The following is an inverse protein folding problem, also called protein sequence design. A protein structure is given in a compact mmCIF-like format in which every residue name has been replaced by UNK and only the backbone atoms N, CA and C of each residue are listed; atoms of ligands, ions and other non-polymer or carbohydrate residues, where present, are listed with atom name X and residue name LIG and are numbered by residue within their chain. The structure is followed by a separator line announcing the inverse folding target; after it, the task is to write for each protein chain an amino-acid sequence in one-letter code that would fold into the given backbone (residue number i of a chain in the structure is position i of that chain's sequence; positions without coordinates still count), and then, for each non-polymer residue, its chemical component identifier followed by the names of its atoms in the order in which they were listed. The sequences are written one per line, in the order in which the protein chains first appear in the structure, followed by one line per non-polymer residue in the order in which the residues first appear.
data_IF_173259358691
#
_entry.id   IF_173259358691
#
_cell.length_a   1.000
_cell.length_b   1.000
_cell.length_c   1.000
_cell.angle_alpha   90.00
_cell.angle_beta   90.00
_cell.angle_gamma   90.00
#
_symmetry.space_group_name_H-M   'P 1'
#
loop_
_entity.id
_entity.type
_entity.pdbx_description
1 polymer ?
#
# COMPACT_ATOMS: atom_id res chain seq x y z
N UNK A 1 -3.28 -22.51 -10.07
CA UNK A 1 -2.96 -21.35 -8.99
C UNK A 1 -1.72 -20.98 -8.45
N UNK A 2 -1.93 -19.46 -8.11
CA UNK A 2 -0.41 -18.88 -8.24
C UNK A 2 -1.03 -17.89 -6.65
N UNK A 3 0.69 -17.69 -6.13
CA UNK A 3 0.82 -16.81 -5.38
C UNK A 3 1.32 -15.65 -4.94
N UNK A 4 1.43 -14.34 -4.47
CA UNK A 4 2.05 -13.31 -4.54
C UNK A 4 2.18 -13.11 -3.18
N UNK A 5 3.38 -12.42 -2.85
CA UNK A 5 4.19 -12.10 -2.01
C UNK A 5 4.45 -10.98 -1.98
N UNK A 6 3.98 -9.63 -0.79
CA UNK A 6 4.66 -8.75 -1.44
C UNK A 6 5.09 -8.20 -0.23
N UNK A 7 6.50 -7.76 0.17
CA UNK A 7 7.64 -7.54 1.27
C UNK A 7 7.42 -6.09 0.91
N UNK A 8 6.73 -4.88 2.01
CA UNK A 8 6.20 -3.74 1.87
C UNK A 8 7.47 -3.36 3.00
N UNK A 9 6.84 -1.76 3.16
CA UNK A 9 7.57 -1.14 4.59
C UNK A 9 7.04 -1.70 5.71
N UNK A 10 5.44 -1.56 6.10
CA UNK A 10 5.08 -1.68 7.10
C UNK A 10 4.03 -3.42 6.97
N UNK A 11 4.30 -3.50 6.03
CA UNK A 11 3.59 -5.14 5.87
C UNK A 11 3.98 -6.10 5.20
N UNK A 12 4.21 -7.21 5.03
CA UNK A 12 4.08 -8.19 3.96
C UNK A 12 2.89 -9.17 3.87
N UNK A 13 2.41 -9.21 2.88
CA UNK A 13 1.26 -9.46 2.70
C UNK A 13 1.37 -10.93 1.44
N UNK A 14 0.30 -11.85 1.47
CA UNK A 14 0.23 -12.94 0.65
C UNK A 14 -1.10 -12.45 -0.05
N UNK A 15 -1.34 -13.11 -1.42
CA UNK A 15 -2.47 -13.35 -1.84
C UNK A 15 -2.42 -14.80 -2.50
N UNK A 16 -3.12 -15.53 -2.87
CA UNK A 16 -3.53 -16.33 -3.36
C UNK A 16 -4.56 -16.84 -4.41
N UNK A 17 -4.80 -17.13 -5.95
CA UNK A 17 -5.61 -16.40 -6.59
C UNK A 17 -5.08 -17.69 -7.46
N UNK A 18 -6.83 -18.25 -8.03
CA UNK A 18 -6.79 -19.34 -9.24
C UNK A 18 -7.08 -17.86 -11.02
N UNK A 19 -6.74 -18.39 -11.83
CA UNK A 19 -7.01 -17.65 -12.81
C UNK A 19 -8.29 -18.55 -13.54
N UNK A 20 -9.01 -17.77 -14.32
CA UNK A 20 -10.52 -18.56 -14.85
C UNK A 20 -10.34 -17.78 -16.06
N UNK A 21 -11.66 -17.64 -16.81
CA UNK A 21 -12.08 -17.52 -18.20
C UNK A 21 -12.21 -15.46 -17.76
N UNK A 22 -13.08 -15.81 -16.70
CA UNK A 22 -13.32 -13.90 -16.36
C UNK A 22 -12.38 -12.84 -16.00
N UNK A 23 -10.51 -13.73 -15.94
CA UNK A 23 -9.85 -13.09 -15.06
C UNK A 23 -9.11 -13.97 -13.42
N UNK A 24 -8.45 -13.17 -12.34
CA UNK A 24 -8.16 -13.71 -11.11
C UNK A 24 -9.49 -13.82 -10.53
N UNK A 25 -9.64 -14.94 -9.81
CA UNK A 25 -10.74 -15.39 -8.68
C UNK A 25 -9.91 -15.55 -7.28
N UNK A 26 -9.91 -14.51 -6.39
CA UNK A 26 -9.12 -14.44 -5.48
C UNK A 26 -9.72 -16.08 -4.57
N UNK A 27 -8.43 -16.49 -3.92
CA UNK A 27 -9.05 -17.76 -2.65
C UNK A 27 -8.41 -17.07 -1.58
N UNK A 28 -7.83 -16.97 -1.39
CA UNK A 28 -6.91 -16.39 -0.14
C UNK A 28 -6.19 -15.29 0.11
N UNK A 29 -5.79 -14.35 1.61
CA UNK A 29 -5.35 -13.08 2.02
C UNK A 29 -4.76 -13.16 2.92
N UNK A 30 -3.35 -13.08 3.05
CA UNK A 30 -3.11 -12.71 4.26
C UNK A 30 -2.35 -11.65 4.53
N UNK A 31 -2.06 -11.40 5.80
CA UNK A 31 -1.28 -9.71 6.05
C UNK A 31 -0.45 -9.99 7.46
N UNK A 32 1.03 -9.25 7.41
CA UNK A 32 1.90 -9.78 8.71
C UNK A 32 2.67 -8.01 8.75
N UNK A 33 2.90 -7.40 10.19
CA UNK A 33 2.35 -6.15 9.73
C UNK A 33 4.39 -6.18 10.68
N UNK A 34 5.39 -6.94 9.74
CA UNK A 34 6.78 -6.54 10.19
C UNK A 34 7.24 -5.56 10.74
N UNK A 35 6.88 -3.97 10.12
CA UNK A 35 7.29 -2.93 10.31
C UNK A 35 8.95 -2.82 9.55
N UNK A 36 8.88 -3.46 8.43
CA UNK A 36 10.59 -3.62 7.86
C UNK A 36 11.19 -2.38 7.56
N UNK A 37 10.23 -1.38 7.27
CA UNK A 37 10.89 0.10 7.38
C UNK A 37 11.36 0.84 8.45
N UNK A 38 10.84 0.28 9.84
CA UNK A 38 10.98 1.38 10.77
C UNK A 38 12.76 1.67 10.96
N UNK A 39 12.62 2.85 10.85
CA UNK A 39 14.36 3.80 11.17
C UNK A 39 15.25 3.48 10.02
N UNK A 40 15.08 2.50 8.35
CA UNK A 40 15.48 2.80 7.15
C UNK A 40 15.59 4.08 6.77
N UNK A 41 14.25 5.17 6.65
CA UNK A 41 14.88 6.33 6.32
C UNK A 41 16.17 7.14 6.99
N UNK A 42 15.99 7.74 8.03
CA UNK A 42 17.83 7.88 8.58
C UNK A 42 18.46 6.76 8.33
N UNK A 43 18.57 5.85 8.56
CA UNK A 43 19.65 4.47 9.24
C UNK A 43 20.27 4.18 7.48
N UNK A 44 19.40 4.28 6.47
CA UNK A 44 19.21 3.30 5.85
C UNK A 44 20.24 1.67 5.06
N UNK A 45 19.47 1.26 6.46
CA UNK A 45 19.84 -0.21 6.78
C UNK A 45 18.52 -0.62 7.20
N UNK A 46 18.62 -2.04 6.80
CA UNK A 46 16.96 -3.00 7.54
C UNK A 46 17.66 -3.88 9.32
N UNK A 47 17.10 -3.13 9.66
CA UNK A 47 17.77 -3.71 11.40
C UNK A 47 17.08 -5.42 11.01
N UNK A 48 18.78 -6.26 11.89
CA UNK A 48 18.18 -7.49 12.15
C UNK A 48 16.82 -8.10 12.52
N UNK A 49 16.27 -7.62 13.84
CA UNK A 49 15.00 -7.36 14.41
C UNK A 49 14.04 -7.70 13.22
N UNK A 50 13.90 -6.59 12.05
CA UNK A 50 12.88 -6.45 11.70
C UNK A 50 12.69 -7.37 10.05
N UNK A 51 14.35 -7.68 10.01
CA UNK A 51 14.19 -8.57 9.11
C UNK A 51 13.99 -9.87 9.65
N UNK A 52 14.19 -10.11 11.07
CA UNK A 52 14.10 -11.58 11.68
C UNK A 52 12.61 -11.57 11.29
N UNK A 53 11.68 -10.63 11.74
CA UNK A 53 9.95 -10.66 11.42
C UNK A 53 9.63 -10.90 10.24
N UNK A 54 10.21 -10.50 9.47
CA UNK A 54 9.98 -10.49 7.65
C UNK A 54 9.85 -12.18 7.56
N UNK A 55 11.20 -12.64 7.48
CA UNK A 55 11.81 -14.04 7.26
C UNK A 55 10.49 -14.91 8.44
N UNK A 56 10.19 -14.47 9.61
CA UNK A 56 9.03 -15.23 10.36
C UNK A 56 7.93 -15.43 9.66
N UNK A 57 7.24 -14.15 9.19
CA UNK A 57 6.11 -13.58 8.08
C UNK A 57 6.25 -14.41 6.82
N UNK A 58 7.17 -14.94 6.23
CA UNK A 58 7.35 -15.52 4.74
C UNK A 58 7.53 -17.11 5.39
N UNK A 59 8.23 -18.09 6.18
CA UNK A 59 8.25 -18.77 6.43
C UNK A 59 6.93 -19.48 6.89
N UNK A 60 5.51 -18.92 7.72
CA UNK A 60 4.59 -19.01 7.92
C UNK A 60 3.90 -19.15 6.64
N UNK A 61 3.78 -18.07 5.35
CA UNK A 61 3.12 -18.09 4.47
C UNK A 61 3.72 -19.42 3.55
N UNK A 62 4.85 -19.59 3.38
CA UNK A 62 5.40 -20.95 3.08
C UNK A 62 4.87 -22.01 3.48
N UNK A 63 4.27 -22.42 4.75
CA UNK A 63 3.76 -23.06 5.46
C UNK A 63 1.87 -23.15 4.70
N UNK A 64 1.59 -22.12 4.87
CA UNK A 64 -0.09 -22.10 4.30
C UNK A 64 0.04 -22.38 2.73
N UNK A 65 0.90 -21.70 2.19
CA UNK A 65 1.30 -22.76 0.82
C UNK A 65 1.43 -24.21 0.49
N UNK A 66 2.20 -24.95 1.37
CA UNK A 66 2.52 -26.29 1.36
C UNK A 66 1.59 -27.42 2.07
N UNK A 67 0.66 -26.61 2.86
CA UNK A 67 -0.69 -27.38 3.90
C UNK A 67 -1.95 -27.10 3.24
N UNK A 68 -2.27 -26.13 2.79
CA UNK A 68 -4.19 -25.90 2.84
C UNK A 68 -3.65 -25.38 1.25
N UNK A 69 -2.36 -24.90 0.40
CA UNK A 69 -2.35 -24.52 -1.12
C UNK A 69 -1.53 -25.26 -1.66
N UNK A 70 -1.43 -26.66 -1.55
CA UNK A 70 -0.52 -27.48 -2.45
C UNK A 70 -0.87 -27.37 -3.97
N UNK A 71 -1.35 -27.64 -4.23
CA UNK A 71 -1.74 -26.83 -6.10
C UNK A 71 -1.41 -25.19 -6.70
N UNK A 72 -0.86 -24.49 -5.54
CA UNK A 72 0.12 -23.36 -6.22
C UNK A 72 1.70 -24.07 -6.74
N UNK A 73 1.36 -23.82 -8.04
CA UNK A 73 3.16 -23.66 -8.50
C UNK A 73 3.46 -22.86 -8.82
N UNK A 74 3.26 -21.46 -8.63
CA UNK A 74 4.40 -20.65 -8.97
C UNK A 74 4.11 -19.38 -7.51
N UNK A 75 4.97 -18.77 -7.19
CA UNK A 75 5.00 -18.16 -6.32
C UNK A 75 5.37 -16.81 -6.49
N UNK A 76 5.32 -15.67 -6.66
CA UNK A 76 5.98 -14.29 -6.83
C UNK A 76 6.45 -13.86 -5.33
N UNK A 77 7.69 -13.54 -5.16
CA UNK A 77 8.13 -12.43 -4.13
C UNK A 77 8.43 -10.91 -4.54
N UNK A 78 8.16 -9.95 -4.18
CA UNK A 78 8.25 -8.63 -4.48
C UNK A 78 8.42 -7.83 -3.20
N UNK A 79 9.40 -7.00 -3.35
CA UNK A 79 10.14 -6.18 -2.14
C UNK A 79 9.80 -4.65 -2.71
N UNK A 80 10.52 -4.40 -1.95
CA UNK A 80 9.38 -2.46 -2.59
C UNK A 80 10.35 -1.72 -1.66
N UNK A 81 9.57 -0.64 -1.17
CA UNK A 81 10.49 0.89 -1.00
C UNK A 81 11.25 0.86 0.26
N UNK A 82 11.19 -0.23 1.29
CA UNK A 82 12.21 -0.07 2.52
C UNK A 82 13.17 -0.49 2.15
N UNK A 83 12.90 -2.01 0.85
CA UNK A 83 14.20 -2.67 0.84
C UNK A 83 15.03 -2.33 -0.61
N UNK A 84 14.55 -0.88 -1.22
CA UNK A 84 14.82 -0.42 -2.74
C UNK A 84 16.07 0.73 -1.89
N UNK A 85 15.38 1.47 -0.82
CA UNK A 85 16.49 2.21 0.66
C UNK A 85 17.77 1.51 1.00
N UNK A 86 17.65 0.34 1.94
CA UNK A 86 18.45 -0.07 2.33
C UNK A 86 19.52 -0.90 1.70
N UNK A 87 20.95 -0.29 2.04
CA UNK A 87 22.17 -0.48 2.04
C UNK A 87 22.60 -1.94 2.00
N UNK A 88 22.09 -2.64 3.34
CA UNK A 88 22.36 -4.23 3.68
C UNK A 88 21.02 -4.87 2.86
N UNK A 89 20.56 -4.50 1.67
CA UNK A 89 18.94 -4.89 1.33
C UNK A 89 19.10 -6.72 0.90
N UNK A 90 20.53 -7.01 0.18
CA UNK A 90 21.38 -8.67 0.15
C UNK A 90 21.17 -9.37 1.17
N UNK A 91 21.13 -9.15 2.78
CA UNK A 91 21.00 -9.59 3.85
C UNK A 91 19.83 -10.51 3.88
N UNK A 92 18.62 -9.60 3.67
CA UNK A 92 17.34 -9.94 3.54
C UNK A 92 16.66 -10.46 2.51
N UNK A 93 17.60 -10.31 1.28
CA UNK A 93 17.25 -10.80 -0.41
C UNK A 93 17.65 -12.48 -0.08
N UNK A 94 18.93 -12.34 0.27
CA UNK A 94 19.25 -14.11 1.00
C UNK A 94 19.33 -14.74 1.36
N UNK A 95 18.81 -14.30 3.09
CA UNK A 95 18.07 -15.10 3.84
C UNK A 95 16.58 -15.86 3.13
N UNK A 96 15.60 -14.76 2.93
CA UNK A 96 14.58 -15.21 2.61
C UNK A 96 14.65 -16.54 1.18
N UNK A 97 15.94 -16.29 0.55
CA UNK A 97 16.06 -17.42 -0.44
C UNK A 97 16.65 -18.89 0.42
N UNK A 98 17.46 -18.43 1.01
CA UNK A 98 18.12 -19.66 1.79
C UNK A 98 17.09 -20.09 3.02
N UNK A 99 16.01 -19.79 3.54
CA UNK A 99 15.25 -20.05 4.78
C UNK A 99 13.75 -20.70 4.09
N UNK A 100 13.31 -19.75 3.12
CA UNK A 100 12.22 -20.41 2.32
C UNK A 100 12.72 -20.89 0.29
N UNK A 101 13.66 -20.73 -0.13
CA UNK A 101 13.47 -20.97 -1.30
C UNK A 101 13.47 -20.21 -2.40
N UNK A 102 12.47 -19.18 -1.75
CA UNK A 102 12.18 -17.93 -2.65
C UNK A 102 12.72 -17.17 -3.24
N UNK A 103 13.02 -16.56 -4.97
CA UNK A 103 13.92 -15.50 -5.23
C UNK A 103 12.80 -14.28 -5.02
N UNK A 104 13.46 -13.10 -4.20
CA UNK A 104 12.73 -11.66 -3.94
C UNK A 104 13.12 -10.93 -5.40
N UNK A 105 12.21 -10.69 -6.18
CA UNK A 105 11.82 -9.73 -7.27
C UNK A 105 12.37 -8.28 -6.74
N UNK A 106 13.38 -7.07 -6.56
CA UNK A 106 13.28 -6.39 -5.34
C UNK A 106 12.60 -5.42 -7.23
N UNK A 107 11.77 -4.64 -6.89
CA UNK A 107 10.92 -3.41 -7.58
C UNK A 107 11.44 -2.52 -8.09
N UNK A 108 11.76 -2.02 -8.81
CA UNK A 108 11.77 -0.02 -9.21
C UNK A 108 10.08 0.20 -8.83
N UNK A 109 11.00 1.38 -8.29
CA UNK A 109 9.00 2.55 -8.19
C UNK A 109 8.56 2.46 -9.06
N UNK A 110 8.52 2.82 -10.46
CA UNK A 110 7.68 2.46 -11.56
C UNK A 110 7.34 0.98 -12.26
N UNK A 111 8.36 0.28 -11.77
CA UNK A 111 7.60 -1.35 -12.22
C UNK A 111 6.46 -1.63 -10.86
N UNK A 112 6.77 -0.89 -9.30
CA UNK A 112 5.55 -0.70 -8.18
C UNK A 112 4.49 0.05 -8.77
N UNK A 113 3.91 0.99 -9.52
CA UNK A 113 3.34 1.72 -10.21
C UNK A 113 2.73 1.25 -10.98
N UNK A 114 3.27 0.47 -12.03
CA UNK A 114 2.78 -0.28 -12.89
C UNK A 114 1.94 -1.68 -12.23
N UNK A 115 2.48 -2.01 -11.71
CA UNK A 115 1.67 -3.23 -10.85
C UNK A 115 0.60 -2.82 -9.99
N UNK A 116 0.80 -1.92 -9.07
CA UNK A 116 -0.22 -1.63 -8.89
C UNK A 116 -1.67 -1.16 -9.74
N UNK A 117 -1.07 -0.12 -10.44
CA UNK A 117 -2.49 0.46 -11.43
C UNK A 117 -2.94 -1.28 -12.16
N UNK A 118 -2.30 -1.76 -12.83
CA UNK A 118 -3.28 -2.83 -13.25
C UNK A 118 -3.95 -3.88 -12.05
N UNK A 119 -3.25 -3.80 -11.00
CA UNK A 119 -3.74 -4.50 -9.75
C UNK A 119 -5.36 -3.40 -9.16
N UNK A 120 -5.04 -2.55 -9.22
CA UNK A 120 -6.11 -1.86 -8.57
C UNK A 120 -7.69 -1.99 -9.67
N UNK A 121 -7.08 -1.76 -10.77
CA UNK A 121 -8.54 -2.15 -12.08
C UNK A 121 -8.72 -3.43 -11.65
N UNK A 122 -8.26 -4.14 -11.75
CA UNK A 122 -8.94 -5.60 -11.52
C UNK A 122 -9.96 -6.11 -10.86
N UNK A 123 -10.13 -5.49 -9.81
CA UNK A 123 -11.33 -5.85 -8.94
C UNK A 123 -12.68 -4.70 -9.00
N UNK A 124 -12.67 -4.38 -10.15
CA UNK A 124 -13.73 -3.80 -10.70
C UNK A 124 -14.68 -4.15 -12.18
N UNK A 125 -15.32 -5.01 -11.80
CA UNK A 125 -16.77 -5.29 -12.61
C UNK A 125 -16.42 -4.93 -13.94
N UNK A 126 -16.67 -2.86 -13.89
CA UNK A 126 -16.70 -1.98 -14.95
C UNK A 126 -15.29 -1.54 -15.14
N UNK A 127 -15.34 -1.87 -17.16
CA UNK A 127 -14.53 -0.89 -17.37
C UNK A 127 -14.16 0.68 -17.26
N UNK A 128 -13.38 0.91 -16.47
CA UNK A 128 -12.54 2.20 -16.38
C UNK A 128 -12.54 3.09 -17.77
N UNK A 129 -13.58 3.49 -17.85
CA UNK A 129 -13.81 4.44 -18.86
C UNK A 129 -12.99 5.80 -18.94
N UNK A 130 -11.78 6.31 -19.49
CA UNK A 130 -11.35 8.03 -19.36
C UNK A 130 -10.30 7.82 -19.20
N UNK A 131 -9.68 8.79 -17.93
CA UNK A 131 -8.02 8.95 -17.36
C UNK A 131 -8.26 8.61 -15.91
N UNK A 132 -7.91 7.56 -15.36
CA UNK A 132 -7.86 7.34 -13.71
C UNK A 132 -6.38 7.48 -13.28
N UNK A 133 -6.14 8.56 -12.26
CA UNK A 133 -5.12 8.63 -11.23
C UNK A 133 -5.32 6.75 -10.19
N UNK A 134 -4.50 6.58 -10.13
CA UNK A 134 -3.99 5.21 -9.22
C UNK A 134 -3.45 5.64 -8.16
N UNK A 135 -3.82 5.83 -6.78
CA UNK A 135 -2.75 6.35 -5.77
C UNK A 135 -2.04 5.11 -4.68
N UNK A 136 -1.44 4.94 -4.68
CA UNK A 136 -0.69 3.92 -3.82
C UNK A 136 -0.07 4.76 -2.65
N UNK A 137 -0.47 4.12 -1.50
CA UNK A 137 -0.09 5.19 0.05
C UNK A 137 1.20 3.93 0.66
N UNK A 138 1.88 3.60 0.55
CA UNK A 138 3.23 2.31 0.74
C UNK A 138 3.67 3.32 2.39
N UNK A 139 4.25 2.09 3.14
CA UNK A 139 4.52 2.77 4.47
C UNK A 139 6.11 3.62 4.04
N UNK A 140 6.67 3.50 3.05
CA UNK A 140 7.97 4.34 2.50
C UNK A 140 7.73 4.74 1.47
N UNK A 141 6.82 4.55 0.35
CA UNK A 141 6.83 5.68 -0.99
C UNK A 141 4.84 6.00 -0.86
N UNK A 142 4.86 6.56 -2.08
CA UNK A 142 3.68 6.67 -2.73
C UNK A 142 3.37 6.47 -4.04
N UNK A 143 2.89 5.93 -4.77
CA UNK A 143 2.72 5.89 -5.97
C UNK A 143 1.80 6.65 -6.52
N UNK A 144 2.12 7.23 -7.84
CA UNK A 144 0.44 7.84 -8.45
C UNK A 144 0.57 7.44 -10.13
N UNK A 145 -0.30 6.78 -10.37
CA UNK A 145 -0.14 6.74 -11.57
C UNK A 145 -1.22 7.13 -12.37
N UNK A 146 -1.48 7.13 -13.72
CA UNK A 146 -2.07 7.88 -14.30
C UNK A 146 -2.41 7.05 -15.65
N UNK A 147 -3.53 6.43 -15.85
CA UNK A 147 -4.13 6.24 -16.90
C UNK A 147 -5.00 6.57 -17.90
N UNK A 148 -5.36 5.68 -18.84
CA UNK A 148 -6.87 6.05 -19.78
C UNK A 148 -6.86 4.88 -20.84
N UNK A 149 -8.33 4.62 -20.07
CA UNK A 149 -9.03 3.42 -20.80
C UNK A 149 -8.13 2.06 -20.71
N UNK A 150 -7.56 1.84 -19.80
CA UNK A 150 -7.49 0.85 -19.16
C UNK A 150 -5.54 0.43 -19.50
N UNK A 151 -5.02 1.77 -19.95
CA UNK A 151 -3.90 1.98 -20.33
C UNK A 151 -2.78 2.59 -19.58
N UNK A 152 -1.64 2.70 -18.57
CA UNK A 152 -0.85 3.35 -18.02
C UNK A 152 -0.48 4.39 -18.66
N UNK A 153 0.05 5.94 -18.73
CA UNK A 153 0.58 7.16 -19.56
C UNK A 153 1.38 7.73 -18.66
N UNK A 154 1.39 7.36 -17.66
CA UNK A 154 2.41 7.92 -16.90
C UNK A 154 2.52 7.67 -15.56
N UNK A 155 3.61 7.61 -14.52
CA UNK A 155 3.75 7.05 -13.34
C UNK A 155 4.58 7.67 -12.88
N UNK A 156 4.70 7.99 -11.34
CA UNK A 156 6.11 8.38 -10.25
C UNK A 156 5.64 7.40 -9.01
N UNK A 157 6.88 7.03 -8.63
CA UNK A 157 6.95 7.15 -7.12
C UNK A 157 8.00 7.69 -6.34
N UNK A 158 7.15 8.31 -5.40
CA UNK A 158 7.84 9.39 -4.44
C UNK A 158 7.90 8.69 -3.37
N UNK A 159 8.95 9.49 -2.62
CA UNK A 159 9.79 9.05 -1.54
C UNK A 159 8.67 9.45 -0.19
N UNK A 160 7.49 9.30 0.08
CA UNK A 160 6.25 10.20 0.53
C UNK A 160 5.46 8.57 1.05
N UNK A 161 5.94 7.94 2.26
CA UNK A 161 5.09 7.04 2.97
C UNK A 161 4.77 6.85 4.07
N UNK A 162 3.59 6.50 4.61
CA UNK A 162 3.03 7.10 5.99
C UNK A 162 3.53 6.92 7.24
N UNK A 163 5.33 5.30 6.88
CA UNK A 163 6.21 5.42 8.18
C UNK A 163 6.85 6.47 7.71
N UNK A 164 7.71 6.65 6.71
CA UNK A 164 8.67 7.72 6.35
C UNK A 164 8.51 9.04 6.87
N UNK A 165 7.38 9.65 6.86
CA UNK A 165 6.46 11.17 6.91
C UNK A 165 6.24 11.19 8.62
N UNK A 166 6.04 10.23 9.32
CA UNK A 166 5.52 10.25 10.38
C UNK A 166 7.02 9.84 11.07
N UNK A 167 7.97 9.29 10.48
CA UNK A 167 9.52 9.27 11.20
C UNK A 167 9.59 11.00 11.19
N UNK A 168 9.95 11.23 10.11
CA UNK A 168 10.35 12.70 9.44
C UNK A 168 9.33 13.92 10.56
N UNK A 169 8.24 13.79 10.65
CA UNK A 169 7.93 15.49 11.07
C UNK A 169 6.67 14.88 12.33
N UNK A 170 6.05 13.60 12.47
CA UNK A 170 4.83 13.45 13.30
C UNK A 170 5.50 12.73 14.77
N UNK A 171 6.54 13.12 15.08
CA UNK A 171 6.93 12.40 16.09
C UNK A 171 6.88 12.50 17.74
N UNK A 172 5.56 13.60 17.59
CA UNK A 172 4.75 13.97 18.93
C UNK A 172 3.22 13.03 18.82
N UNK A 173 3.01 12.70 20.27
CA UNK A 173 1.90 12.03 20.77
C UNK A 173 0.90 12.75 21.55
N UNK A 174 -0.30 13.11 20.89
CA UNK A 174 -0.69 14.01 19.79
C UNK A 174 0.44 14.85 19.04
N UNK A 175 0.40 14.71 17.87
CA UNK A 175 1.02 15.77 16.72
C UNK A 175 0.98 16.84 17.13
N UNK A 176 1.57 17.89 16.95
CA UNK A 176 1.49 19.44 17.12
C UNK A 176 1.01 19.83 15.84
N UNK A 177 0.45 20.63 16.02
CA UNK A 177 0.02 21.67 14.93
C UNK A 177 0.93 21.94 13.92
N UNK A 178 2.53 22.75 14.78
CA UNK A 178 3.38 22.66 13.72
C UNK A 178 3.85 21.61 12.62
N UNK A 179 4.23 20.59 12.86
CA UNK A 179 4.54 19.22 13.06
C UNK A 179 3.69 18.47 11.74
N UNK A 180 2.22 18.78 12.11
CA UNK A 180 0.89 18.64 10.74
C UNK A 180 1.43 19.60 9.58
N UNK A 181 1.64 21.07 9.69
CA UNK A 181 1.55 21.80 8.98
C UNK A 181 3.22 21.62 7.79
N UNK A 182 3.95 21.11 8.55
CA UNK A 182 5.40 20.75 8.03
C UNK A 182 5.36 19.64 7.18
N UNK A 183 4.26 18.79 7.81
CA UNK A 183 4.49 17.53 7.03
C UNK A 183 3.35 18.07 5.72
N UNK A 184 2.08 19.03 5.36
CA UNK A 184 1.43 18.64 4.62
C UNK A 184 1.99 19.91 3.48
N UNK A 185 3.20 20.75 3.84
CA UNK A 185 4.10 21.14 3.34
C UNK A 185 4.90 20.48 2.61
N UNK A 186 5.59 19.44 3.06
CA UNK A 186 6.49 18.75 2.77
C UNK A 186 5.68 17.55 1.21
N UNK A 187 4.17 16.96 1.72
CA UNK A 187 3.71 16.51 0.46
C UNK A 187 3.55 17.53 -0.62
N UNK A 188 2.64 18.83 -0.15
CA UNK A 188 2.44 19.54 -1.49
C UNK A 188 3.86 19.48 -2.47
N UNK A 189 4.98 20.17 -1.42
CA UNK A 189 6.49 20.08 -2.17
C UNK A 189 6.64 19.29 -3.60
N UNK A 190 6.63 17.68 -2.47
CA UNK A 190 6.85 16.46 -3.39
C UNK A 190 5.76 16.50 -4.18
N UNK A 191 4.73 17.00 -4.28
CA UNK A 191 3.58 16.96 -5.13
C UNK A 191 3.98 17.51 -6.59
N UNK A 192 4.28 18.95 -6.36
CA UNK A 192 4.86 19.66 -7.20
C UNK A 192 5.96 19.52 -8.25
N UNK A 193 7.11 18.05 -7.77
CA UNK A 193 8.10 17.84 -8.65
C UNK A 193 7.39 17.09 -10.05
N UNK A 194 6.41 16.64 -9.99
CA UNK A 194 6.50 15.77 -11.18
C UNK A 194 4.78 16.65 -11.40
N UNK A 195 4.62 16.52 -12.72
CA UNK A 195 3.27 17.07 -13.55
C UNK A 195 3.08 15.84 -14.00
N UNK A 196 1.83 15.68 -13.57
CA UNK A 196 0.60 15.08 -14.34
C UNK A 196 -0.32 15.26 -15.34
N UNK A 197 -0.37 15.10 -16.40
CA UNK A 197 -1.63 15.91 -17.16
C UNK A 197 -2.67 14.97 -17.97
N UNK A 198 -3.89 14.82 -16.68
CA UNK A 198 -5.02 13.87 -17.41
C UNK A 198 -5.92 14.84 -17.91
N UNK A 199 -6.67 14.68 -18.71
CA UNK A 199 -7.79 15.24 -19.24
C UNK A 199 -8.76 15.32 -18.14
N UNK A 200 -10.28 16.59 -18.76
CA UNK A 200 -11.21 16.86 -17.27
C UNK A 200 -11.66 15.50 -17.26
N UNK A 201 -11.94 15.79 -16.20
CA UNK A 201 -13.20 14.21 -15.17
C UNK A 201 -12.33 13.20 -15.06
N UNK A 202 -11.17 13.41 -14.73
CA UNK A 202 -9.81 12.83 -13.80
C UNK A 202 -10.69 11.06 -12.96
N UNK A 203 -10.91 10.06 -12.90
CA UNK A 203 -11.14 9.71 -11.09
C UNK A 203 -10.09 9.15 -10.59
N UNK A 204 -10.41 9.12 -9.63
CA UNK A 204 -9.38 8.61 -8.64
C UNK A 204 -9.83 7.11 -8.10
N UNK A 205 -8.61 6.23 -7.93
CA UNK A 205 -8.84 5.16 -7.44
C UNK A 205 -7.37 5.04 -5.77
N UNK A 206 -8.21 4.67 -5.24
CA UNK A 206 -6.74 4.34 -4.15
C UNK A 206 -6.82 3.04 -3.70
N UNK A 207 -5.62 2.57 -3.25
CA UNK A 207 -5.13 1.46 -3.06
C UNK A 207 -4.43 1.22 -1.75
N UNK A 208 -3.81 0.18 -1.11
CA UNK A 208 -3.14 -0.04 0.02
C UNK A 208 -3.66 0.18 1.62
N UNK A 209 -3.18 -0.21 2.50
CA UNK A 209 -2.92 -0.19 3.59
C UNK A 209 -4.35 1.33 4.26
N UNK A 210 -4.27 2.32 3.92
CA UNK A 210 -4.46 3.68 4.46
C UNK A 210 -5.69 3.85 3.82
N UNK A 211 -5.96 3.63 2.55
CA UNK A 211 -7.47 3.80 1.89
C UNK A 211 -8.23 2.46 2.49
N UNK A 212 -8.17 1.49 2.29
CA UNK A 212 -8.48 0.35 2.66
C UNK A 212 -9.26 0.31 4.56
N UNK A 213 -8.00 0.67 5.15
CA UNK A 213 -8.45 1.37 6.78
C UNK A 213 -9.27 2.02 6.66
N UNK A 214 -9.13 3.38 6.22
CA UNK A 214 -10.01 4.51 5.71
C UNK A 214 -11.56 3.85 5.52
N UNK A 215 -11.82 3.13 4.41
CA UNK A 215 -13.28 2.84 3.79
C UNK A 215 -13.83 1.87 5.17
N UNK A 216 -12.96 0.97 6.13
CA UNK A 216 -13.19 -0.10 7.13
C UNK A 216 -14.27 0.84 8.15
N UNK A 217 -13.41 2.13 8.60
CA UNK A 217 -13.63 2.82 9.95
C UNK A 217 -15.00 3.95 9.49
N UNK A 218 -14.72 4.04 7.93
CA UNK A 218 -16.17 4.80 8.00
C UNK A 218 -17.47 3.86 7.33
N UNK A 219 -17.27 2.58 7.33
CA UNK A 219 -17.94 1.41 7.05
C UNK A 219 -18.36 0.98 8.36
N UNK A 220 -17.77 1.08 9.32
CA UNK A 220 -18.02 0.77 10.68
C UNK A 220 -17.59 -1.15 10.41
N UNK A 221 -16.54 -1.35 10.09
CA UNK A 221 -15.90 -2.52 9.94
C UNK A 221 -15.52 -3.00 10.48
N UNK A 222 -15.70 -4.32 11.46
CA UNK A 222 -14.12 -4.74 12.25
C UNK A 222 -12.43 -5.16 11.72
N UNK A 223 -13.46 -5.73 10.51
CA UNK A 223 -12.43 -7.27 9.81
C UNK A 223 -12.05 -6.34 8.42
N UNK A 224 -11.14 -7.36 8.13
CA UNK A 224 -10.84 -7.12 6.00
C UNK A 224 -11.81 -7.81 5.48
N UNK A 225 -13.00 -7.17 5.12
CA UNK A 225 -13.79 -7.47 4.12
C UNK A 225 -13.91 -6.62 2.57
N UNK A 226 -13.16 -7.50 2.01
CA UNK A 226 -12.56 -7.04 0.83
C UNK A 226 -14.07 -6.39 -0.45
N UNK A 227 -15.23 -7.37 -0.46
CA UNK A 227 -16.34 -7.43 -1.14
C UNK A 227 -17.28 -5.69 -0.61
N UNK A 228 -17.10 -5.37 0.72
CA UNK A 228 -18.10 -4.37 1.00
C UNK A 228 -16.81 -3.35 1.07
N UNK A 229 -15.22 -2.80 1.23
CA UNK A 229 -15.03 -1.80 1.15
C UNK A 229 -14.42 -1.79 -0.40
N UNK A 230 -14.23 -2.50 -1.02
CA UNK A 230 -13.75 -2.21 -2.54
C UNK A 230 -15.08 -1.69 -3.16
N UNK A 231 -14.53 -0.36 -4.13
CA UNK A 231 -15.24 0.36 -4.68
C UNK A 231 -16.00 1.67 -3.29
N UNK A 232 -15.49 1.85 -2.52
CA UNK A 232 -16.47 2.82 -1.49
C UNK A 232 -15.36 4.04 -1.57
N UNK A 233 -16.44 4.56 -1.74
CA UNK A 233 -15.94 6.48 -1.72
C UNK A 233 -15.31 7.24 -0.57
N UNK A 234 -14.58 7.58 -0.46
CA UNK A 234 -14.11 8.52 0.59
C UNK A 234 -13.80 10.08 -0.04
N UNK A 235 -14.87 10.52 0.60
CA UNK A 235 -15.13 12.01 0.16
C UNK A 235 -14.08 12.98 1.16
N UNK A 236 -13.58 14.05 0.08
CA UNK A 236 -12.63 14.91 1.13
C UNK A 236 -13.18 15.51 2.13
N UNK A 237 -14.77 15.86 2.45
CA UNK A 237 -14.99 16.27 3.81
C UNK A 237 -14.68 15.22 4.92
N UNK A 238 -15.04 14.17 4.79
CA UNK A 238 -15.20 13.13 5.77
C UNK A 238 -13.63 12.83 5.43
N UNK A 239 -12.74 12.62 5.00
CA UNK A 239 -11.09 12.66 5.04
C UNK A 239 -10.88 13.87 5.96
N UNK A 240 -11.73 15.17 5.61
CA UNK A 240 -11.03 16.40 6.64
C UNK A 240 -10.98 16.26 7.98
N UNK A 241 -12.53 15.18 8.32
CA UNK A 241 -13.40 14.69 9.90
C UNK A 241 -12.09 13.99 10.50
N UNK A 242 -11.50 13.09 9.46
CA UNK A 242 -10.83 11.81 10.02
C UNK A 242 -9.43 12.64 10.52
N UNK A 243 -8.94 13.31 9.49
CA UNK A 243 -7.33 14.07 9.67
C UNK A 243 -7.80 14.77 11.40
N UNK A 244 -8.74 15.74 11.53
CA UNK A 244 -9.48 16.21 12.76
C UNK A 244 -9.33 15.20 14.17
N UNK A 245 -9.98 14.36 14.22
CA UNK A 245 -9.58 13.25 15.29
C UNK A 245 -8.51 12.66 15.62
N UNK A 246 -7.95 12.33 14.35
CA UNK A 246 -6.17 11.64 14.26
C UNK A 246 -5.50 12.97 14.91
N UNK A 247 -5.66 13.79 14.50
CA UNK A 247 -4.50 15.10 14.75
C UNK A 247 -4.68 15.81 16.48
N UNK A 248 -5.71 15.27 17.05
CA UNK A 248 -6.28 15.58 18.63
C UNK A 248 -5.88 14.09 19.88
N UNK A 249 -6.12 13.03 18.88
CA UNK A 249 -5.98 12.26 19.70
C UNK A 249 -4.55 11.72 20.13
N UNK A 250 -4.51 11.01 20.77
CA UNK A 250 -3.01 9.76 21.48
C UNK A 250 -3.34 8.93 20.41
N UNK A 251 -2.35 8.07 20.42
CA UNK A 251 -2.00 6.61 19.61
C UNK A 251 -3.21 5.13 20.29
N UNK A 252 -2.90 5.95 21.49
CA UNK A 252 -3.88 4.94 22.39
C UNK A 252 -5.43 5.19 22.76
N UNK A 253 -6.00 6.52 21.87
CA UNK A 253 -7.63 7.05 22.22
C UNK A 253 -7.83 6.68 20.75
N UNK A 254 -6.89 6.75 19.95
CA UNK A 254 -7.23 6.26 18.31
C UNK A 254 -7.55 4.36 18.05
N UNK A 255 -6.34 3.68 19.29
CA UNK A 255 -6.75 2.62 19.32
C UNK A 255 -8.19 2.71 19.99
N UNK A 256 -8.43 2.91 20.90
CA UNK A 256 -9.85 2.67 21.34
C UNK A 256 -10.94 2.98 20.31
N UNK A 257 -10.52 3.91 19.73
CA UNK A 257 -12.32 3.94 18.76
C UNK A 257 -12.10 2.71 17.18
N UNK A 258 -11.53 2.07 16.94
CA UNK A 258 -10.83 1.26 16.08
C UNK A 258 -9.94 0.31 16.31
N UNK A 259 -9.97 -0.54 17.53
CA UNK A 259 -8.94 -1.30 17.67
C UNK A 259 -8.73 -2.81 16.57
N UNK A 260 -9.24 -3.09 16.07
CA UNK A 260 -9.04 -4.08 15.46
C UNK A 260 -8.43 -3.36 13.88
N UNK A 261 -8.70 -2.24 13.74
CA UNK A 261 -8.38 -1.66 11.68
C UNK A 261 -7.17 -0.97 12.46
N UNK A 262 -6.74 -0.24 13.36
CA UNK A 262 -5.53 0.69 13.99
C UNK A 262 -4.60 -0.57 14.35
N UNK A 263 -4.45 -1.20 14.81
CA UNK A 263 -3.49 -1.81 15.57
C UNK A 263 -2.15 -2.50 14.45
N UNK A 264 -1.49 -1.76 14.84
CA UNK A 264 -0.31 -1.55 14.10
C UNK A 264 0.02 -0.52 12.76
N UNK A 265 -1.26 0.16 13.11
CA UNK A 265 -0.95 1.69 12.65
C UNK A 265 -1.33 2.57 12.97
N UNK A 266 -1.91 2.78 14.30
CA UNK A 266 -1.49 3.74 15.09
C UNK A 266 -1.17 4.81 15.08
N UNK A 267 -0.13 4.99 14.86
CA UNK A 267 1.16 5.25 14.71
C UNK A 267 1.71 6.46 13.66
N UNK A 268 1.21 5.52 12.58
CA UNK A 268 1.55 5.92 10.61
C UNK A 268 0.35 6.47 10.40
N UNK A 269 -1.31 6.37 10.89
CA UNK A 269 -2.13 6.73 10.19
C UNK A 269 -2.47 8.19 9.95
N UNK A 270 -2.15 8.93 10.45
CA UNK A 270 -2.25 10.30 10.31
C UNK A 270 -1.40 11.05 9.23
N UNK A 271 -0.12 10.43 9.03
CA UNK A 271 0.87 10.53 7.44
C UNK A 271 0.20 10.17 6.58
N UNK A 272 -0.65 9.04 6.82
CA UNK A 272 -1.64 8.43 5.68
C UNK A 272 -2.39 9.67 4.67
N UNK A 273 -3.60 9.29 6.09
CA UNK A 273 -4.55 10.63 5.54
C UNK A 273 -3.49 12.15 5.57
N UNK A 274 -2.85 12.66 5.48
CA UNK A 274 -2.65 13.86 5.12
C UNK A 274 -1.74 14.00 3.64
N UNK A 275 -1.49 12.59 3.62
CA UNK A 275 -0.87 12.12 1.95
C UNK A 275 -1.83 12.44 1.14
N UNK A 276 -3.13 11.51 1.09
CA UNK A 276 -4.12 11.69 0.91
C UNK A 276 -5.10 12.69 0.64
N UNK A 277 -4.50 13.53 1.40
CA UNK A 277 -5.39 15.05 1.78
C UNK A 277 -4.53 15.80 0.42
N UNK A 278 -3.36 15.78 0.28
CA UNK A 278 -2.44 16.52 -0.10
C UNK A 278 -2.57 16.18 -1.98
N UNK A 279 -3.00 15.09 -2.35
CA UNK A 279 -3.09 14.06 -3.27
C UNK A 279 -4.79 14.84 -4.22
N UNK A 280 -5.78 14.70 -2.80
CA UNK A 280 -7.43 15.15 -3.76
C UNK A 280 -6.76 16.61 -3.40
N UNK A 281 -6.44 17.84 -2.63
CA UNK A 281 -5.99 19.06 -3.14
C UNK A 281 -5.37 19.13 -4.37
N UNK A 282 -3.90 19.05 -4.52
CA UNK A 282 -3.17 19.21 -5.95
C UNK A 282 -3.83 18.93 -7.01
N UNK A 283 -4.72 17.61 -7.21
CA UNK A 283 -5.87 17.22 -8.53
C UNK A 283 -6.83 17.70 -8.53
N UNK A 284 -6.82 18.92 -7.40
CA UNK A 284 -8.56 19.10 -7.06
C UNK A 284 -9.72 18.21 -7.60
N UNK A 285 -9.90 16.59 -6.29
CA UNK A 285 -10.21 15.85 -6.51
C UNK A 285 -10.95 15.83 -5.28
N UNK A 286 -12.51 15.72 -5.89
CA UNK A 286 -13.76 15.65 -4.44
C UNK A 286 -13.98 14.16 -3.49
N UNK A 287 -13.45 13.29 -4.11
CA UNK A 287 -13.77 11.98 -3.88
C UNK A 287 -12.76 11.00 -4.36
N UNK A 288 -12.20 9.92 -3.89
CA UNK A 288 -11.57 8.68 -4.66
C UNK A 288 -12.04 7.63 -3.80
N UNK A 289 -11.94 6.44 -4.68
CA UNK A 289 -12.68 5.02 -4.88
C UNK A 289 -11.75 4.39 -4.50
N UNK A 290 -12.13 3.33 -3.33
CA UNK A 290 -10.96 2.41 -2.62
C UNK A 290 -10.81 0.93 -3.40
N UNK A 291 -9.91 0.53 -3.72
CA UNK A 291 -9.80 -0.93 -4.71
C UNK A 291 -8.97 -1.57 -3.63
N UNK A 292 -9.40 -2.63 -3.85
CA UNK A 292 -8.80 -4.26 -2.49
C UNK A 292 -7.74 -4.72 -3.64
N UNK A 293 -7.71 -4.17 -4.93
CA UNK A 293 -6.49 -4.95 -6.02
C UNK A 293 -5.28 -3.73 -5.71
N UNK A 294 -4.54 -4.37 -5.89
CA UNK A 294 -3.41 -3.57 -5.21
C UNK A 294 -1.78 -4.20 -6.09
N UNK A 295 -0.83 -4.20 -5.82
CA UNK A 295 0.21 -4.94 -6.15
C UNK A 295 0.37 -6.06 -6.21
N UNK A 296 0.14 -6.69 -5.67
CA UNK A 296 0.19 -8.31 -5.78
C UNK A 296 -0.98 -8.75 -6.62
N UNK A 297 -2.13 -8.42 -7.11
CA UNK A 297 -2.83 -8.75 -8.22
C UNK A 297 -2.59 -8.28 -9.18
N UNK A 298 -1.29 -6.99 -9.35
CA UNK A 298 -0.66 -6.76 -10.43
C UNK A 298 0.49 -7.49 -10.59
N UNK A 299 1.39 -7.77 -9.72
CA UNK A 299 1.99 -9.11 -9.61
C UNK A 299 1.80 -10.23 -10.60
N UNK A 300 0.43 -10.43 -10.60
CA UNK A 300 -0.17 -12.06 -10.43
C UNK A 300 -0.36 -11.79 -12.44
N UNK A 301 -0.89 -10.77 -12.58
CA UNK A 301 -1.72 -10.63 -13.47
C UNK A 301 -0.26 -9.88 -14.92
N UNK A 302 0.70 -9.85 -14.62
CA UNK A 302 1.82 -9.71 -15.32
C UNK A 302 2.55 -10.92 -15.43
N UNK A 303 2.30 -12.06 -14.48
CA UNK A 303 3.46 -12.72 -15.08
C UNK A 303 2.05 -13.87 -16.08
N UNK A 304 0.71 -13.48 -16.12
CA UNK A 304 -0.25 -14.41 -16.77
C UNK A 304 -0.14 -13.43 -18.37
N UNK A 305 0.53 -12.63 -18.44
CA UNK A 305 0.71 -11.50 -20.13
C UNK A 305 2.52 -12.33 -20.38
N UNK A 306 3.09 -13.13 -19.32
CA UNK A 306 4.83 -13.37 -20.32
C UNK A 306 4.12 -14.83 -20.96
N UNK A 307 3.22 -16.01 -20.38
CA UNK A 307 3.22 -16.85 -20.41
C UNK A 307 2.22 -17.29 -21.50
#
# INVERSE_FOLDING_TARGET
MKAAIDIGTNTVLLLIAEENEDGLRMLHEEQRMPRLGKGVDVNKTLSEESIGRVITSIKEYKNILSTQFAKVTDVIVTATSAVRDASNRNELINLVKKETGFDVQLLSGEEEAEYTYKGALTVFDEQVAGDVFVLDIGGGSTEIALGRDGKLIDSHSFDMGCVRFTERFLVQDPPFQEQIRECRQAVKSMLETKKFKPKKNVQAVGVAGTLTSLAAIDLQIDEYDPEHMNGHLIVRDKLKKGIEIFSLHTHQQLLELSPKVLKGREDIFLAGLLILEGFLNYFDLEEIRVSTGGIRHGALMNQLNKT
#
